data_IF_667207255959
#
_entry.id   IF_667207255959
#
_cell.length_a   1.000
_cell.length_b   1.000
_cell.length_c   1.000
_cell.angle_alpha   90.00
_cell.angle_beta   90.00
_cell.angle_gamma   90.00
#
_symmetry.space_group_name_H-M   'P 1'
#
loop_
_entity.id
_entity.type
_entity.pdbx_description
1 polymer ?
#
# COMPACT_ATOMS: atom_id res chain seq x y z
N UNK A 1 -3.62 -6.37 -12.28
CA UNK A 1 -2.57 -6.92 -10.66
C UNK A 1 -3.47 -7.77 -9.96
N UNK A 2 -3.36 -8.63 -9.50
CA UNK A 2 -3.98 -9.61 -8.58
C UNK A 2 -3.18 -9.63 -6.94
N UNK A 3 -3.90 -9.96 -6.09
CA UNK A 3 -3.39 -10.16 -4.62
C UNK A 3 -2.69 -11.72 -4.34
N UNK A 4 -2.50 -11.79 -3.50
CA UNK A 4 -1.49 -12.93 -3.25
C UNK A 4 0.55 -12.73 -3.72
N UNK A 5 1.47 -13.90 -3.66
CA UNK A 5 2.96 -13.62 -3.56
C UNK A 5 3.30 -13.52 -5.08
N UNK A 6 3.87 -12.29 -5.36
CA UNK A 6 4.40 -12.01 -6.23
C UNK A 6 5.81 -11.69 -6.52
N UNK A 7 6.40 -11.03 -7.36
CA UNK A 7 7.86 -10.20 -7.66
C UNK A 7 7.03 -9.01 -7.48
N UNK A 8 6.24 -8.35 -7.26
CA UNK A 8 5.82 -6.93 -6.56
C UNK A 8 5.76 -6.96 -5.24
N UNK A 9 5.14 -8.39 -4.48
CA UNK A 9 4.53 -8.33 -3.50
C UNK A 9 6.45 -8.35 -2.60
N UNK A 10 7.31 -9.41 -3.71
CA UNK A 10 9.01 -9.33 -3.02
C UNK A 10 9.67 -7.67 -3.17
N UNK A 11 9.28 -6.97 -4.06
CA UNK A 11 9.81 -5.34 -3.86
C UNK A 11 9.05 -4.45 -3.31
N UNK A 12 7.92 -4.77 -2.70
CA UNK A 12 7.67 -4.02 -1.59
C UNK A 12 8.13 -4.42 -0.27
N UNK A 13 8.03 -5.78 0.02
CA UNK A 13 8.93 -6.10 1.19
C UNK A 13 10.39 -5.92 1.24
N UNK A 14 10.91 -5.83 0.05
CA UNK A 14 12.41 -4.89 0.40
C UNK A 14 12.27 -3.63 0.50
N UNK A 15 11.19 -2.95 0.19
CA UNK A 15 11.48 -1.41 0.41
C UNK A 15 11.13 -1.27 1.52
N UNK A 16 10.30 -1.87 2.14
CA UNK A 16 10.08 -1.77 3.63
C UNK A 16 11.11 -1.98 4.69
N UNK A 17 11.95 -3.56 4.23
CA UNK A 17 12.86 -3.76 4.84
C UNK A 17 13.97 -2.77 5.26
N UNK A 18 14.40 -2.11 3.56
CA UNK A 18 14.84 -1.06 3.49
C UNK A 18 15.09 0.49 4.17
N UNK A 19 13.39 1.11 4.03
CA UNK A 19 13.12 1.84 5.05
C UNK A 19 13.02 1.19 6.73
N UNK A 20 13.42 -0.27 6.88
CA UNK A 20 13.68 0.29 8.57
C UNK A 20 12.70 -0.72 9.21
N UNK A 21 11.52 -1.31 8.40
CA UNK A 21 10.50 -2.43 8.80
C UNK A 21 10.93 -3.41 9.21
N UNK A 22 11.15 -3.59 10.66
CA UNK A 22 11.74 -5.12 10.86
C UNK A 22 10.92 -6.22 10.74
N UNK A 23 9.87 -6.04 10.18
CA UNK A 23 9.17 -7.34 9.98
C UNK A 23 7.92 -7.36 9.01
N UNK A 24 8.08 -8.12 8.16
CA UNK A 24 7.34 -8.09 7.14
C UNK A 24 5.88 -8.19 7.18
N UNK A 25 5.33 -7.22 6.75
CA UNK A 25 3.85 -7.09 6.96
C UNK A 25 2.61 -8.23 6.15
N UNK A 26 1.93 -8.96 6.45
CA UNK A 26 0.97 -9.84 5.53
C UNK A 26 0.51 -9.03 4.48
N UNK A 27 0.43 -7.56 4.46
CA UNK A 27 -0.30 -6.59 3.67
C UNK A 27 0.74 -6.16 2.79
N UNK A 28 2.29 -6.96 2.37
CA UNK A 28 2.87 -6.59 1.32
C UNK A 28 2.19 -7.40 -0.08
N UNK A 29 1.26 -8.49 0.06
CA UNK A 29 1.00 -9.52 -0.69
C UNK A 29 -0.40 -9.05 -1.47
N UNK A 30 -1.08 -7.90 -0.79
CA UNK A 30 -2.06 -6.79 -1.56
C UNK A 30 -2.09 -5.85 -2.27
N UNK A 31 -3.00 -5.99 -3.29
CA UNK A 31 -2.95 -5.12 -4.48
C UNK A 31 -2.20 -3.67 -4.22
N UNK A 32 -2.78 -3.08 -3.30
CA UNK A 32 -2.66 -1.82 -2.72
C UNK A 32 -1.12 -1.50 -3.13
N UNK A 33 0.06 -2.36 -1.46
CA UNK A 33 1.04 -2.32 -1.28
C UNK A 33 1.93 -2.38 -2.76
N UNK A 34 1.45 -3.66 -3.47
CA UNK A 34 1.99 -4.09 -4.83
C UNK A 34 2.12 -2.86 -6.01
N UNK A 35 0.82 -1.86 -6.02
CA UNK A 35 0.73 -0.71 -6.37
C UNK A 35 1.69 0.28 -6.04
N UNK A 36 1.96 0.48 -4.68
CA UNK A 36 2.74 1.22 -4.52
C UNK A 36 4.49 1.21 -5.07
N UNK A 37 4.65 -0.51 -4.86
CA UNK A 37 6.10 -0.69 -5.38
C UNK A 37 6.26 -0.49 -6.31
N UNK A 38 5.15 -0.42 -7.20
CA UNK A 38 5.12 -0.52 -8.69
C UNK A 38 5.40 1.14 -9.20
N UNK A 39 5.10 1.94 -8.55
CA UNK A 39 4.78 3.31 -8.51
C UNK A 39 6.39 3.94 -8.68
N UNK A 40 6.98 2.71 -7.28
CA UNK A 40 8.02 3.31 -6.96
C UNK A 40 9.50 3.21 -8.22
N UNK A 41 9.35 1.44 -8.64
CA UNK A 41 10.00 0.82 -9.89
C UNK A 41 9.97 1.46 -10.98
N UNK A 42 8.61 2.37 -11.40
CA UNK A 42 8.30 2.28 -12.55
C UNK A 42 8.20 4.35 -13.04
N UNK A 43 8.51 5.13 -11.46
CA UNK A 43 8.99 6.32 -11.75
C UNK A 43 7.22 6.64 -11.74
N UNK A 44 6.36 6.57 -11.25
CA UNK A 44 4.38 6.93 -11.29
C UNK A 44 4.42 7.86 -10.01
N UNK A 45 4.34 8.98 -10.50
CA UNK A 45 4.46 10.02 -9.41
C UNK A 45 2.64 10.18 -9.00
N UNK A 46 1.62 9.67 -10.12
CA UNK A 46 0.64 10.02 -9.50
C UNK A 46 -0.41 8.52 -10.16
N UNK A 47 -1.11 7.85 -9.32
CA UNK A 47 -2.11 6.65 -9.72
C UNK A 47 -3.69 6.41 -8.73
N UNK A 48 -4.22 5.94 -9.87
CA UNK A 48 -5.68 5.68 -9.23
C UNK A 48 -6.08 4.10 -9.59
N UNK A 49 -6.19 3.72 -8.14
CA UNK A 49 -6.60 2.12 -8.37
C UNK A 49 -7.97 2.03 -7.71
N UNK A 50 -8.56 1.29 -8.45
CA UNK A 50 -10.23 0.90 -7.88
C UNK A 50 -10.22 -0.89 -7.92
N UNK A 51 -10.40 -1.35 -6.17
CA UNK A 51 -10.69 -2.49 -6.06
C UNK A 51 -11.80 -2.80 -5.31
N UNK A 52 -11.95 -3.99 -5.39
CA UNK A 52 -13.63 -5.15 -5.09
C UNK A 52 -13.18 -5.40 -3.72
N UNK A 53 -12.19 -5.19 -3.00
CA UNK A 53 -12.26 -5.38 -1.43
C UNK A 53 -11.46 -4.45 -0.58
N UNK A 54 -12.56 -4.60 0.47
CA UNK A 54 -11.94 -3.33 1.78
C UNK A 54 -10.57 -3.46 1.74
N UNK A 55 -10.13 -1.61 1.43
CA UNK A 55 -9.07 -1.69 2.15
C UNK A 55 -8.33 -2.13 3.53
N UNK A 56 -7.50 -2.70 3.60
CA UNK A 56 -6.89 -3.35 5.32
C UNK A 56 -6.42 -2.23 5.90
N UNK A 57 -7.36 -1.88 6.88
CA UNK A 57 -6.95 -1.09 7.86
C UNK A 57 -5.79 -1.98 9.15
N UNK A 58 -4.58 -1.62 9.37
CA UNK A 58 -4.03 -1.75 10.47
C UNK A 58 -4.85 -1.82 12.18
N UNK A 59 -4.92 -3.21 12.74
CA UNK A 59 -5.62 -3.41 14.10
C UNK A 59 -4.79 -4.16 14.94
N UNK A 60 -3.92 -3.51 16.25
CA UNK A 60 -3.06 -4.04 16.96
C UNK A 60 -4.07 -5.24 17.38
N UNK A 61 -3.28 -6.54 17.63
CA UNK A 61 -2.33 -6.83 17.20
C UNK A 61 -1.80 -7.55 16.29
N UNK A 62 -2.59 -7.19 14.87
CA UNK A 62 -2.30 -7.81 14.01
C UNK A 62 -1.11 -7.13 13.06
N UNK A 63 -0.74 -6.45 13.30
CA UNK A 63 0.02 -5.50 12.74
C UNK A 63 -0.08 -4.44 11.42
N UNK A 64 0.29 -3.76 10.71
CA UNK A 64 0.63 -2.50 9.89
C UNK A 64 -0.60 -2.59 8.83
N UNK A 65 -1.80 -1.71 8.48
CA UNK A 65 -2.71 -2.10 7.56
C UNK A 65 -1.96 -1.57 6.17
N UNK A 66 -2.60 -1.73 4.61
CA UNK A 66 -1.88 -1.02 4.03
C UNK A 66 -2.11 0.63 3.90
N UNK A 67 -3.24 1.22 4.93
CA UNK A 67 -2.81 2.62 4.94
C UNK A 67 -1.75 3.19 5.97
N UNK A 68 -1.25 2.25 6.41
CA UNK A 68 0.20 2.63 7.48
C UNK A 68 0.88 2.25 6.17
N UNK A 69 1.49 1.72 5.47
CA UNK A 69 2.16 0.98 4.81
C UNK A 69 2.60 2.06 3.20
N UNK A 70 1.32 2.27 2.62
CA UNK A 70 1.51 3.09 1.49
C UNK A 70 2.22 4.48 1.66
N UNK A 71 2.13 5.40 2.64
CA UNK A 71 2.82 6.47 2.63
C UNK A 71 4.59 6.25 2.88
N UNK A 72 4.74 4.81 3.23
CA UNK A 72 5.88 4.42 3.42
C UNK A 72 6.69 4.15 2.48
N UNK A 73 5.73 3.68 1.51
CA UNK A 73 6.21 2.79 0.27
C UNK A 73 6.64 3.76 -0.63
N UNK A 74 5.61 4.75 -0.82
CA UNK A 74 5.42 5.76 -2.22
C UNK A 74 6.88 6.74 -2.42
N UNK A 75 7.14 6.93 -3.13
CA UNK A 75 7.72 8.08 -3.66
C UNK A 75 7.45 9.15 -2.84
N UNK A 76 8.32 9.93 -2.29
CA UNK A 76 7.92 11.67 -1.94
C UNK A 76 7.34 12.40 -2.95
N UNK A 77 6.39 13.10 -2.83
CA UNK A 77 5.87 13.77 -3.72
C UNK A 77 4.63 12.95 -4.69
N UNK A 78 4.53 11.63 -4.53
CA UNK A 78 3.71 10.60 -5.38
C UNK A 78 1.99 10.87 -4.40
N UNK A 79 1.05 10.35 -5.16
CA UNK A 79 -0.30 9.99 -4.74
C UNK A 79 -0.62 9.11 -5.19
N UNK A 80 -1.12 8.19 -4.62
CA UNK A 80 -1.99 6.99 -4.36
C UNK A 80 -3.52 7.33 -4.19
N UNK A 81 -4.31 7.14 -4.85
CA UNK A 81 -5.94 7.37 -4.69
C UNK A 81 -6.49 5.20 -4.52
N UNK A 82 -6.53 5.13 -3.97
CA UNK A 82 -7.71 3.69 -3.83
C UNK A 82 -9.19 4.01 -3.38
N UNK A 83 -10.06 3.74 -4.43
CA UNK A 83 -11.29 3.29 -4.15
C UNK A 83 -11.68 1.65 -3.85
N UNK A 84 -12.18 2.29 -2.59
CA UNK A 84 -12.31 0.66 -2.18
C UNK A 84 -13.83 0.54 -1.90
N UNK A 85 -14.78 -0.16 -1.14
CA UNK A 85 -16.20 -0.43 -0.71
C UNK A 85 -15.44 -0.23 0.79
N UNK A 86 -17.01 -0.01 1.12
CA UNK A 86 -16.93 -0.17 2.90
C UNK A 86 -17.83 -1.10 3.27
N UNK A 87 -17.79 -1.37 4.69
CA UNK A 87 -19.01 -2.68 4.69
C UNK A 87 -20.01 -2.34 4.79
N UNK A 88 -20.72 -1.57 4.09
CA UNK A 88 -21.88 -1.46 3.54
C UNK A 88 -22.77 -1.41 2.10
N UNK A 89 -21.10 -1.85 1.18
CA UNK A 89 -21.22 -1.43 -0.03
C UNK A 89 -20.68 -0.37 -0.81
N UNK A 90 -20.76 1.01 -0.12
CA UNK A 90 -20.66 2.22 -0.73
C UNK A 90 -19.62 2.44 -1.02
N UNK A 91 -18.71 2.71 -2.00
CA UNK A 91 -17.59 3.15 -2.70
C UNK A 91 -17.34 4.46 -1.94
N UNK A 92 -15.76 4.37 -1.58
CA UNK A 92 -15.16 5.37 -0.91
C UNK A 92 -13.76 5.55 -1.52
N UNK A 93 -13.48 6.61 -1.76
CA UNK A 93 -12.00 6.79 -2.19
C UNK A 93 -10.92 7.76 -0.68
N UNK A 94 -9.90 6.67 -1.06
CA UNK A 94 -8.88 7.22 -0.05
C UNK A 94 -7.50 7.80 -0.51
N UNK A 95 -7.01 8.74 -0.33
CA UNK A 95 -6.23 9.26 -1.26
C UNK A 95 -4.25 8.93 0.14
N UNK A 96 -3.45 8.34 -0.43
CA UNK A 96 -2.49 8.10 0.38
C UNK A 96 -0.52 9.09 -0.50
N UNK A 97 -0.36 9.84 -0.05
CA UNK A 97 0.70 10.82 -0.05
C UNK A 97 2.29 10.04 0.52
N UNK A 98 2.94 9.78 -0.18
CA UNK A 98 4.56 9.52 -0.32
C UNK A 98 5.29 10.30 0.00
N UNK A 99 5.69 9.28 1.55
CA UNK A 99 7.35 10.61 2.32
C UNK A 99 6.62 10.74 3.83
N UNK A 100 5.91 10.42 3.82
CA UNK A 100 5.72 9.94 5.72
C UNK A 100 6.62 9.21 6.08
N UNK A 101 7.56 10.17 6.85
CA UNK A 101 8.53 9.46 8.00
C UNK A 101 8.23 9.24 9.38
N UNK A 102 8.34 8.16 9.60
CA UNK A 102 8.48 7.44 10.86
C UNK A 102 8.87 8.39 11.94
N UNK A 103 7.66 9.01 12.45
CA UNK A 103 8.28 9.73 13.97
C UNK A 103 8.43 8.64 15.09
#
# INVERSE_FOLDING_TARGET
MVSGRDDDARYAAKLLADRGVKRTPMAVDHTETKIAARMVRDGIAEATVVINHQTCRGRPPFGYGCGDLLPVILPAGSRLTVWDYDEHGHPRGISYLGGASRQ
#
